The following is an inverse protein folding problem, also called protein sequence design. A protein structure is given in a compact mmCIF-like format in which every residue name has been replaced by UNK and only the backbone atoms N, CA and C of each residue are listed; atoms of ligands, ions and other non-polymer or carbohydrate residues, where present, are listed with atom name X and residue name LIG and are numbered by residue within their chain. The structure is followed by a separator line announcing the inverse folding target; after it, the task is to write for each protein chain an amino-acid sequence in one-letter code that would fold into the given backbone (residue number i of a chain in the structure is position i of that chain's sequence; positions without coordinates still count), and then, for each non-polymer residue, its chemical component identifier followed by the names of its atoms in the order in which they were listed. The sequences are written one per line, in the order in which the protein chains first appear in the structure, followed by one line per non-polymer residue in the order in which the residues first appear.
data_IF_301564948078
#
_entry.id   IF_301564948078
#
_cell.length_a   1.000
_cell.length_b   1.000
_cell.length_c   1.000
_cell.angle_alpha   90.00
_cell.angle_beta   90.00
_cell.angle_gamma   90.00
#
_symmetry.space_group_name_H-M   'P 1'
#
loop_
_entity.id
_entity.type
_entity.pdbx_description
1 polymer ?
#
# COMPACT_ATOMS: atom_id res chain seq x y z
N UNK A 1 50.15 7.44 3.45
CA UNK A 1 50.56 6.16 2.74
C UNK A 1 49.29 5.61 2.97
N UNK A 2 48.81 5.33 1.72
CA UNK A 2 47.23 5.01 1.96
C UNK A 2 46.98 3.41 0.77
N UNK A 3 47.11 2.61 1.12
CA UNK A 3 46.82 1.46 0.26
C UNK A 3 45.46 1.43 -0.21
N UNK A 4 45.57 1.45 -1.27
CA UNK A 4 44.37 0.71 -2.29
C UNK A 4 44.25 -0.59 -2.44
N UNK A 5 43.27 -1.56 -1.33
CA UNK A 5 43.25 -2.96 -2.09
C UNK A 5 42.17 -3.22 -3.10
N UNK A 6 42.58 -3.23 -3.54
CA UNK A 6 41.84 -3.88 -5.18
C UNK A 6 41.16 -5.37 -5.33
N UNK A 7 40.21 -5.43 -4.75
CA UNK A 7 39.75 -7.28 -5.12
C UNK A 7 38.59 -7.18 -6.04
N UNK A 8 39.22 -8.23 -7.02
CA UNK A 8 38.45 -8.51 -7.94
C UNK A 8 37.34 -9.66 -7.68
N UNK A 9 36.24 -9.16 -8.14
CA UNK A 9 35.13 -10.11 -8.41
C UNK A 9 35.15 -10.44 -9.29
N UNK A 10 35.79 -12.57 -9.04
CA UNK A 10 35.60 -12.87 -10.74
C UNK A 10 34.13 -13.52 -10.91
N UNK A 11 33.99 -13.13 -12.28
CA UNK A 11 32.18 -13.21 -12.36
C UNK A 11 32.80 -15.04 -12.94
N UNK A 12 31.40 -15.65 -11.60
CA UNK A 12 31.46 -17.07 -12.30
C UNK A 12 30.95 -17.32 -13.69
N UNK A 13 30.57 -18.08 -14.44
CA UNK A 13 30.49 -18.33 -16.00
C UNK A 13 29.24 -19.32 -15.62
N UNK A 14 28.53 -19.38 -15.80
CA UNK A 14 27.25 -20.54 -15.93
C UNK A 14 26.92 -21.16 -17.17
N UNK A 15 27.96 -21.84 -17.01
CA UNK A 15 28.01 -23.07 -18.25
C UNK A 15 26.42 -23.29 -19.01
N UNK A 16 25.64 -23.29 -19.87
CA UNK A 16 24.46 -23.83 -19.87
C UNK A 16 24.38 -25.32 -20.80
N UNK A 17 24.87 -26.40 -20.68
CA UNK A 17 24.37 -26.81 -21.93
C UNK A 17 22.95 -27.61 -22.04
N UNK A 18 22.28 -27.58 -23.37
CA UNK A 18 21.31 -27.96 -23.64
C UNK A 18 21.37 -29.30 -24.25
N UNK A 19 20.93 -30.59 -23.67
CA UNK A 19 20.52 -31.91 -24.30
C UNK A 19 19.16 -31.49 -25.12
N UNK A 20 18.84 -31.98 -26.00
CA UNK A 20 17.95 -32.45 -26.62
C UNK A 20 17.73 -33.76 -26.65
N UNK A 21 16.89 -34.42 -26.43
CA UNK A 21 16.12 -35.37 -27.03
C UNK A 21 14.92 -35.60 -27.66
N UNK A 22 15.08 -35.60 -28.81
CA UNK A 22 13.41 -36.20 -29.11
C UNK A 22 13.09 -37.52 -29.26
N UNK A 23 11.95 -37.55 -29.13
CA UNK A 23 10.99 -38.97 -30.03
C UNK A 23 9.69 -38.53 -29.70
N UNK A 24 9.40 -38.95 -31.03
CA UNK A 24 7.64 -38.96 -31.97
C UNK A 24 6.84 -39.84 -30.75
N UNK A 25 6.21 -39.83 -31.33
CA UNK A 25 4.89 -41.10 -31.48
C UNK A 25 3.65 -40.50 -31.34
N UNK A 26 2.84 -40.24 -31.90
CA UNK A 26 1.71 -40.40 -32.93
C UNK A 26 0.42 -40.77 -31.96
N UNK A 27 -0.38 -40.18 -31.81
CA UNK A 27 -2.07 -40.66 -31.16
C UNK A 27 -2.65 -39.45 -31.22
N UNK A 28 -3.49 -39.40 -32.70
CA UNK A 28 -5.02 -38.54 -33.00
C UNK A 28 -5.88 -38.61 -31.59
N UNK A 29 -7.04 -38.56 -31.18
CA UNK A 29 -8.22 -38.30 -31.16
C UNK A 29 -8.86 -37.04 -30.42
N UNK A 30 -9.94 -36.46 -31.09
CA UNK A 30 -11.04 -35.43 -30.94
C UNK A 30 -11.15 -35.07 -29.81
N UNK A 31 -11.68 -33.23 -30.18
CA UNK A 31 -12.65 -32.80 -29.39
C UNK A 31 -12.95 -33.03 -28.09
N UNK A 32 -12.76 -31.74 -27.39
CA UNK A 32 -13.95 -30.75 -27.10
C UNK A 32 -13.22 -29.47 -26.34
N UNK A 33 -14.09 -28.58 -26.72
CA UNK A 33 -13.85 -27.08 -26.69
C UNK A 33 -14.11 -27.17 -24.75
N UNK A 34 -13.90 -25.79 -24.44
CA UNK A 34 -14.29 -25.26 -23.69
C UNK A 34 -13.11 -25.02 -22.75
N UNK A 35 -13.28 -24.19 -23.27
CA UNK A 35 -13.10 -22.44 -22.92
C UNK A 35 -12.90 -21.89 -21.68
N UNK A 36 -12.09 -20.19 -22.23
CA UNK A 36 -12.43 -19.56 -21.74
C UNK A 36 -11.84 -19.32 -20.36
N UNK A 37 -10.28 -19.15 -19.79
CA UNK A 37 -9.93 -18.30 -18.71
C UNK A 37 -10.14 -16.70 -19.37
N UNK A 38 -11.01 -15.52 -18.56
CA UNK A 38 -10.59 -14.79 -18.62
C UNK A 38 -9.20 -14.31 -18.40
N UNK A 39 -8.53 -13.68 -19.74
CA UNK A 39 -7.02 -13.13 -19.51
C UNK A 39 -7.45 -11.76 -19.22
N UNK A 40 -6.52 -11.96 -17.33
CA UNK A 40 -6.90 -10.56 -17.01
C UNK A 40 -5.75 -10.36 -17.07
N UNK A 41 -5.17 -9.91 -18.28
CA UNK A 41 -4.17 -8.95 -18.70
C UNK A 41 -4.38 -7.78 -19.10
N UNK A 42 -5.01 -7.05 -18.08
CA UNK A 42 -4.97 -5.69 -18.05
C UNK A 42 -4.18 -4.98 -17.48
N UNK A 43 -3.02 -5.00 -18.56
CA UNK A 43 -1.90 -4.47 -18.75
C UNK A 43 -2.40 -3.13 -19.10
N UNK A 44 -3.52 -2.60 -18.60
CA UNK A 44 -3.33 -1.20 -18.67
C UNK A 44 -2.49 0.02 -17.78
N UNK A 45 -1.33 0.28 -18.23
CA UNK A 45 -0.45 1.32 -17.91
C UNK A 45 -1.21 2.48 -17.70
N UNK A 46 -2.59 3.05 -17.84
CA UNK A 46 -3.29 4.40 -17.16
C UNK A 46 -2.71 4.10 -16.02
N UNK A 47 -2.04 5.82 -15.83
CA UNK A 47 -1.89 6.01 -14.45
C UNK A 47 -3.36 6.26 -13.35
N UNK A 48 -2.95 5.44 -12.28
CA UNK A 48 -4.42 5.43 -11.69
C UNK A 48 -5.29 7.21 -11.15
N UNK A 49 -6.71 7.09 -11.48
CA UNK A 49 -8.02 7.96 -11.61
C UNK A 49 -7.73 8.63 -10.03
N UNK A 50 -7.70 9.75 -9.58
CA UNK A 50 -7.71 10.71 -8.36
C UNK A 50 -8.88 10.06 -7.53
N UNK A 51 -10.06 9.30 -8.15
CA UNK A 51 -10.76 8.48 -7.82
C UNK A 51 -10.09 7.50 -6.74
N UNK A 52 -9.64 6.01 -7.17
CA UNK A 52 -8.82 5.37 -7.59
C UNK A 52 -7.54 5.60 -6.51
N UNK A 53 -6.65 7.02 -6.55
CA UNK A 53 -5.76 6.78 -5.63
C UNK A 53 -6.84 7.10 -4.01
N UNK A 54 -7.81 8.28 -3.88
CA UNK A 54 -8.39 8.70 -2.25
C UNK A 54 -8.98 7.03 -2.10
N UNK A 55 -9.67 6.08 -2.38
CA UNK A 55 -9.58 5.21 -2.44
C UNK A 55 -8.97 4.08 -2.18
N UNK A 56 -7.59 4.06 -2.63
CA UNK A 56 -6.66 3.16 -2.06
C UNK A 56 -6.07 3.72 -0.92
N UNK A 57 -5.38 5.14 -0.43
CA UNK A 57 -5.64 5.68 0.36
C UNK A 57 -5.85 5.08 1.85
N UNK A 58 -8.13 5.34 1.49
CA UNK A 58 -8.76 4.93 2.76
C UNK A 58 -8.65 3.51 2.97
N UNK A 59 -8.59 2.59 2.01
CA UNK A 59 -8.20 1.13 2.42
C UNK A 59 -6.89 1.15 2.94
N UNK A 60 -5.79 1.85 2.59
CA UNK A 60 -4.62 1.73 3.19
C UNK A 60 -4.84 2.13 4.82
N UNK A 61 -5.60 3.23 5.25
CA UNK A 61 -5.60 4.01 6.55
C UNK A 61 -6.13 3.32 7.37
N UNK A 62 -7.42 2.25 7.10
CA UNK A 62 -7.96 1.52 7.85
C UNK A 62 -7.14 -0.19 8.15
N UNK A 63 -5.86 0.03 7.79
CA UNK A 63 -4.87 -1.06 7.78
C UNK A 63 -3.91 -0.50 9.28
N UNK A 64 -3.89 0.63 9.45
CA UNK A 64 -3.38 1.26 10.84
C UNK A 64 -3.88 0.96 11.80
N UNK A 65 -3.59 0.80 12.95
CA UNK A 65 -4.21 0.77 14.33
C UNK A 65 -3.09 1.54 15.37
N UNK A 66 -4.04 2.28 16.33
CA UNK A 66 -3.37 2.34 17.36
C UNK A 66 -2.67 1.23 18.28
N UNK A 67 -2.24 1.22 18.81
CA UNK A 67 -1.70 -0.08 19.87
C UNK A 67 -2.29 -0.47 20.78
N UNK A 68 -3.10 0.51 21.15
CA UNK A 68 -3.96 0.49 22.89
C UNK A 68 -5.13 0.41 22.51
N UNK A 69 -5.39 0.39 21.11
CA UNK A 69 -7.13 0.69 20.68
C UNK A 69 -7.10 -0.34 19.24
N UNK A 70 -7.78 -1.35 19.51
CA UNK A 70 -8.16 -2.50 18.57
C UNK A 70 -9.05 -1.91 17.50
N UNK A 71 -8.98 -0.59 16.88
CA UNK A 71 -9.64 0.17 15.81
C UNK A 71 -8.92 0.54 15.12
N UNK A 72 -9.23 0.54 13.71
CA UNK A 72 -8.02 1.30 12.78
C UNK A 72 -8.65 2.58 12.57
N UNK A 73 -7.28 3.30 12.96
CA UNK A 73 -7.37 5.33 12.80
C UNK A 73 -8.17 5.70 12.01
N UNK A 74 -8.64 4.96 10.62
CA UNK A 74 -9.67 5.60 9.66
C UNK A 74 -10.95 5.48 10.55
N UNK A 75 -11.35 4.22 11.40
CA UNK A 75 -12.83 4.25 11.64
C UNK A 75 -12.71 4.83 13.24
N UNK A 76 -11.69 5.36 13.77
CA UNK A 76 -11.24 5.64 14.68
C UNK A 76 -11.72 8.04 14.89
N UNK A 77 -11.61 8.17 13.48
CA UNK A 77 -12.20 9.47 13.07
C UNK A 77 -10.69 10.47 13.23
N UNK A 78 -9.61 9.66 13.19
CA UNK A 78 -8.39 10.30 13.46
C UNK A 78 -8.27 11.21 11.87
N UNK A 79 -8.51 10.77 10.79
CA UNK A 79 -8.70 11.43 9.56
C UNK A 79 -9.37 12.24 8.70
N UNK A 80 -8.96 13.47 9.21
CA UNK A 80 -9.85 14.79 8.61
C UNK A 80 -9.80 14.83 7.42
N UNK A 81 -9.26 14.81 6.68
CA UNK A 81 -8.64 15.34 4.80
C UNK A 81 -8.00 14.43 4.43
N UNK A 82 -8.39 13.88 3.08
CA UNK A 82 -7.64 12.91 1.87
C UNK A 82 -7.74 13.90 1.08
N UNK A 83 -6.86 14.46 0.36
CA UNK A 83 -6.95 15.27 -1.04
C UNK A 83 -5.65 14.73 -2.10
N UNK A 84 -5.63 14.82 -3.50
CA UNK A 84 -4.88 14.46 -4.48
C UNK A 84 -5.17 16.00 -5.19
N UNK A 85 -3.67 16.41 -5.47
CA UNK A 85 -3.37 17.29 -6.40
C UNK A 85 -2.78 16.64 -7.84
N UNK A 86 -3.45 16.87 -8.82
CA UNK A 86 -2.81 16.25 -9.71
C UNK A 86 -1.29 16.73 -10.25
N UNK A 87 -1.63 18.47 -10.71
CA UNK A 87 -0.45 18.48 -10.96
C UNK A 87 0.90 18.89 -10.41
N UNK A 88 0.96 18.97 -9.43
CA UNK A 88 2.51 18.19 -8.48
C UNK A 88 2.33 16.56 -7.77
N UNK A 89 1.73 15.71 -8.61
CA UNK A 89 1.32 14.76 -8.06
C UNK A 89 1.13 13.95 -6.26
N UNK A 90 1.02 14.96 -5.52
CA UNK A 90 0.76 15.23 -4.10
C UNK A 90 -0.61 14.84 -3.43
N UNK A 91 -0.44 13.58 -2.83
CA UNK A 91 -1.51 13.49 -1.52
C UNK A 91 -1.17 13.97 -0.36
N UNK A 92 -2.44 14.92 -0.50
CA UNK A 92 -2.11 15.46 1.06
C UNK A 92 -3.21 14.61 2.26
N UNK A 93 -2.66 14.37 3.53
CA UNK A 93 -3.25 13.86 4.16
C UNK A 93 -3.61 14.76 5.87
N UNK A 94 -4.40 15.16 6.38
CA UNK A 94 -4.18 15.47 7.40
C UNK A 94 -5.03 14.67 8.65
N UNK A 95 -4.44 14.30 9.51
CA UNK A 95 -4.98 13.31 10.77
C UNK A 95 -4.44 13.86 12.13
N UNK A 96 -5.21 13.51 12.70
CA UNK A 96 -4.44 14.22 14.50
C UNK A 96 -4.22 12.60 14.98
N UNK A 97 -4.36 12.73 16.60
CA UNK A 97 -4.24 12.06 17.54
C UNK A 97 -5.20 12.35 18.31
N UNK A 98 -5.90 10.87 19.63
CA UNK A 98 -6.52 10.66 20.38
C UNK A 98 -6.37 11.70 21.56
N UNK A 99 -4.94 11.79 21.78
CA UNK A 99 -3.77 12.86 22.68
C UNK A 99 -3.00 13.35 22.13
N UNK A 100 -2.87 14.95 22.30
CA UNK A 100 -1.24 15.42 21.58
C UNK A 100 -0.12 14.76 22.17
N UNK A 101 -0.21 13.89 23.28
CA UNK A 101 0.84 13.48 24.37
C UNK A 101 0.81 11.99 24.48
N UNK A 102 0.60 11.61 23.01
CA UNK A 102 0.39 10.21 22.85
C UNK A 102 1.88 9.13 22.39
N UNK A 103 2.13 8.48 23.49
CA UNK A 103 3.65 7.94 23.01
C UNK A 103 3.80 6.90 22.06
N UNK A 104 2.55 6.47 21.04
CA UNK A 104 2.88 5.82 19.88
C UNK A 104 2.88 7.18 18.61
N UNK A 105 2.72 8.30 18.51
CA UNK A 105 2.05 9.40 17.43
C UNK A 105 3.36 9.28 16.57
N UNK A 106 4.73 8.99 16.61
CA UNK A 106 5.81 8.43 16.12
C UNK A 106 5.46 7.43 14.94
N UNK A 107 5.41 6.32 15.93
CA UNK A 107 4.96 5.37 15.18
C UNK A 107 3.73 5.00 13.85
N UNK A 108 2.68 5.89 14.40
CA UNK A 108 1.55 5.72 13.90
C UNK A 108 1.73 6.02 12.87
N UNK A 109 2.88 7.56 12.82
CA UNK A 109 2.53 8.05 11.59
C UNK A 109 3.90 7.89 10.62
N UNK A 110 4.59 7.05 11.03
CA UNK A 110 5.29 6.65 10.18
C UNK A 110 4.86 5.52 9.52
N UNK A 111 4.05 4.90 9.97
CA UNK A 111 3.13 3.76 9.44
C UNK A 111 2.61 4.02 8.54
N UNK A 112 1.42 4.97 8.75
CA UNK A 112 1.02 5.83 7.64
C UNK A 112 1.65 6.19 6.49
N UNK A 113 2.80 6.79 7.20
CA UNK A 113 3.45 7.47 5.69
C UNK A 113 3.68 6.44 4.80
N UNK A 114 4.49 5.02 5.26
CA UNK A 114 4.66 3.94 4.48
C UNK A 114 3.17 3.16 3.64
N UNK A 115 2.50 3.35 4.28
CA UNK A 115 1.22 3.17 3.36
C UNK A 115 0.78 3.78 2.58
N UNK A 116 1.26 5.34 3.26
CA UNK A 116 0.61 6.28 1.95
C UNK A 116 1.16 6.45 0.74
N UNK A 117 3.03 6.15 0.80
CA UNK A 117 4.12 6.48 -0.20
C UNK A 117 3.63 5.12 -1.22
N UNK A 118 3.22 3.87 -0.73
CA UNK A 118 3.28 2.79 -1.50
C UNK A 118 1.74 2.81 -2.20
N UNK A 119 1.02 3.92 -3.00
CA UNK A 119 0.23 3.97 -3.43
C UNK A 119 0.79 4.13 -4.87
N UNK A 120 -0.07 3.76 -6.02
CA UNK A 120 0.84 4.42 -7.18
C UNK A 120 0.04 5.41 -7.62
N UNK A 121 0.55 6.28 -8.03
CA UNK A 121 0.20 7.34 -8.82
C UNK A 121 0.88 8.36 -7.78
N UNK A 122 0.45 9.07 -6.82
CA UNK A 122 1.47 10.04 -5.83
C UNK A 122 2.67 10.14 -6.06
N UNK A 123 3.66 11.27 -6.52
CA UNK A 123 5.13 11.36 -6.38
C UNK A 123 5.35 11.49 -4.84
N UNK A 124 4.75 11.95 -3.94
CA UNK A 124 4.53 13.17 -3.06
C UNK A 124 4.01 12.95 -1.72
N UNK A 125 3.59 12.50 -0.77
CA UNK A 125 2.81 12.22 0.17
C UNK A 125 3.12 13.33 1.37
N UNK A 126 2.10 14.62 1.39
CA UNK A 126 2.47 15.83 2.23
C UNK A 126 1.31 15.46 3.82
N UNK A 127 1.21 14.52 4.54
CA UNK A 127 0.96 14.07 6.23
C UNK A 127 1.07 15.23 7.00
N UNK A 128 0.12 15.89 7.56
CA UNK A 128 -0.10 16.76 8.48
C UNK A 128 -0.62 16.40 9.64
N UNK A 129 -0.01 16.26 10.60
CA UNK A 129 -0.32 16.38 11.75
C UNK A 129 -1.15 17.60 12.71
N UNK A 130 -2.33 17.06 12.95
CA UNK A 130 -3.45 18.92 13.13
C UNK A 130 -3.93 18.11 14.81
N UNK A 131 -4.45 19.47 15.23
CA UNK A 131 -5.05 19.38 16.64
C UNK A 131 -6.44 19.97 16.63
N UNK A 132 -6.65 20.96 15.34
CA UNK A 132 -7.89 21.46 15.50
C UNK A 132 -8.71 21.03 14.12
N UNK A 133 -10.41 20.40 13.97
CA UNK A 133 -10.84 20.84 15.92
C UNK A 133 -10.15 19.34 16.61
N UNK A 134 -10.15 19.58 17.96
CA UNK A 134 -9.82 18.61 18.72
C UNK A 134 -10.40 17.14 18.73
N UNK A 135 -10.33 15.97 18.38
CA UNK A 135 -10.65 14.50 18.38
C UNK A 135 -11.38 14.74 19.52
N UNK A 136 -12.51 13.88 19.17
CA UNK A 136 -13.43 13.22 20.35
C UNK A 136 -14.45 12.21 19.64
N UNK A 137 -14.91 11.57 21.03
CA UNK A 137 -15.43 10.04 20.72
C UNK A 137 -16.79 10.61 19.54
N UNK A 138 -17.19 11.60 19.65
CA UNK A 138 -18.51 11.47 18.78
C UNK A 138 -17.51 11.32 16.98
N UNK A 139 -16.64 11.72 16.68
CA UNK A 139 -15.61 11.74 15.69
C UNK A 139 -15.52 10.38 14.99
N UNK A 140 -15.68 8.86 15.72
CA UNK A 140 -15.34 7.86 15.52
C UNK A 140 -16.62 7.14 14.60
N UNK A 141 -16.74 5.95 13.84
CA UNK A 141 -17.80 5.68 13.13
C UNK A 141 -18.48 4.86 13.67
N UNK A 142 -19.90 4.63 13.71
CA UNK A 142 -20.43 3.64 14.22
C UNK A 142 -20.08 2.63 14.36
N UNK A 143 -19.58 1.56 13.77
CA UNK A 143 -19.13 0.49 14.04
C UNK A 143 -17.94 0.41 15.21
N UNK A 144 -16.85 1.51 15.19
CA UNK A 144 -15.93 1.81 15.70
C UNK A 144 -16.31 1.87 17.15
N UNK A 145 -17.36 2.77 17.45
CA UNK A 145 -18.25 2.70 18.56
C UNK A 145 -18.80 1.51 19.49
N UNK A 146 -19.85 0.79 18.37
CA UNK A 146 -20.28 -0.59 18.32
C UNK A 146 -18.80 -1.56 19.04
N UNK A 147 -17.83 -1.67 18.53
CA UNK A 147 -16.68 -2.45 18.76
C UNK A 147 -16.03 -2.13 20.45
N UNK A 148 -15.70 -0.51 20.61
CA UNK A 148 -15.16 -0.13 21.84
C UNK A 148 -16.31 -0.30 22.87
N UNK A 149 -17.84 -0.38 22.60
CA UNK A 149 -18.74 -0.44 24.10
C UNK A 149 -19.49 0.83 24.28
N UNK A 150 -19.38 1.77 22.99
CA UNK A 150 -19.97 3.07 23.13
C UNK A 150 -21.13 3.33 22.70
N UNK A 151 -21.52 2.26 22.17
CA UNK A 151 -23.05 1.85 21.84
C UNK A 151 -23.69 0.83 22.01
#
# INVERSE_FOLDING_TARGET
MAEVIKENHDAAEIDSRIVSNNSETDGQNSLEQINETPDASDNNTEEPSEDQILAKAIENLKTVFDPEIPVDIYSLGLVYKIDYTKEDKTLHVDMTLTAPSCPAADFILEDVRQKLVSIKGPEKVDLRLVFEPEWNQDMMSEEAKLELGFL
#
